data_IF_622678593625
#
_entry.id   IF_622678593625
#
_cell.length_a   1.000
_cell.length_b   1.000
_cell.length_c   1.000
_cell.angle_alpha   90.00
_cell.angle_beta   90.00
_cell.angle_gamma   90.00
#
_symmetry.space_group_name_H-M   'P 1'
#
loop_
_entity.id
_entity.type
_entity.pdbx_description
1 polymer ?
#
# COMPACT_ATOMS: atom_id res chain seq x y z
N UNK A 1 33.47 -19.79 -12.68
CA UNK A 1 33.00 -21.37 -11.85
C UNK A 1 32.84 -20.89 -9.70
N UNK A 2 31.59 -20.78 -10.19
CA UNK A 2 31.15 -20.70 -8.24
C UNK A 2 29.36 -20.25 -7.96
N UNK A 3 28.50 -19.84 -9.21
CA UNK A 3 27.27 -19.73 -9.15
C UNK A 3 26.17 -20.61 -8.91
N UNK A 4 26.72 -21.85 -9.07
CA UNK A 4 25.15 -22.81 -9.32
C UNK A 4 24.62 -23.69 -8.12
N UNK A 5 24.65 -23.20 -6.62
CA UNK A 5 23.96 -23.74 -6.13
C UNK A 5 23.62 -22.70 -4.70
N UNK A 6 23.45 -21.05 -5.15
CA UNK A 6 23.05 -20.55 -4.26
C UNK A 6 21.29 -20.87 -3.94
N UNK A 7 20.50 -20.95 -3.32
CA UNK A 7 19.38 -21.07 -2.94
C UNK A 7 18.38 -19.57 -2.80
N UNK A 8 17.26 -19.66 -3.89
CA UNK A 8 16.60 -18.42 -4.03
C UNK A 8 16.36 -17.65 -2.29
N UNK A 9 16.23 -16.71 -2.22
CA UNK A 9 15.72 -15.82 -1.10
C UNK A 9 14.39 -16.03 -1.81
N UNK A 10 13.39 -15.98 -0.45
CA UNK A 10 11.95 -16.63 -1.07
C UNK A 10 11.64 -15.32 -0.62
N UNK A 11 10.15 -14.83 -1.43
CA UNK A 11 9.28 -13.48 -0.93
C UNK A 11 7.71 -14.41 -1.22
N UNK A 12 7.60 -14.23 0.58
CA UNK A 12 6.24 -15.03 1.12
C UNK A 12 4.99 -13.93 0.70
N UNK A 13 4.55 -14.04 -0.24
CA UNK A 13 3.33 -12.71 -1.10
C UNK A 13 3.95 -12.14 -1.93
N UNK A 14 3.26 -12.59 -3.32
CA UNK A 14 3.53 -11.61 -3.90
C UNK A 14 2.33 -10.40 -4.32
N UNK A 15 1.89 -9.73 -2.83
CA UNK A 15 1.26 -8.19 -3.44
C UNK A 15 2.41 -7.67 -3.63
N UNK A 16 2.19 -5.96 -3.44
CA UNK A 16 2.44 -4.83 -3.52
C UNK A 16 4.13 -4.60 -2.84
N UNK A 17 4.21 -5.42 -1.26
CA UNK A 17 5.12 -5.22 -0.99
C UNK A 17 6.42 -6.48 -1.47
N UNK A 18 5.51 -7.18 -1.68
CA UNK A 18 6.70 -8.54 -2.01
C UNK A 18 7.42 -8.34 -3.36
N UNK A 19 6.31 -7.81 -4.55
CA UNK A 19 6.72 -7.30 -6.08
C UNK A 19 7.85 -5.98 -5.36
N UNK A 20 7.89 -5.27 -4.72
CA UNK A 20 8.23 -3.50 -3.92
C UNK A 20 10.09 -4.44 -3.66
N UNK A 21 9.98 -5.45 -2.99
CA UNK A 21 11.26 -5.80 -1.81
C UNK A 21 11.58 -7.21 -3.40
N UNK A 22 11.23 -7.51 -4.06
CA UNK A 22 11.94 -8.30 -5.15
C UNK A 22 12.65 -7.51 -6.12
N UNK A 23 11.70 -6.70 -6.60
CA UNK A 23 12.79 -5.51 -7.44
C UNK A 23 13.63 -5.07 -7.01
N UNK A 24 13.72 -4.63 -5.88
CA UNK A 24 15.04 -4.17 -4.96
C UNK A 24 16.27 -4.95 -4.93
N UNK A 25 15.93 -6.17 -4.53
CA UNK A 25 16.75 -7.31 -4.69
C UNK A 25 17.62 -7.71 -5.82
N UNK A 26 16.67 -7.80 -6.67
CA UNK A 26 17.15 -8.51 -7.93
C UNK A 26 18.47 -6.97 -8.61
N UNK A 27 17.33 -5.98 -8.80
CA UNK A 27 18.54 -4.88 -9.12
C UNK A 27 20.08 -4.68 -8.44
N UNK A 28 20.23 -5.42 -6.87
CA UNK A 28 21.15 -5.74 -6.49
C UNK A 28 22.24 -7.57 -6.62
N UNK A 29 21.18 -7.70 -7.34
CA UNK A 29 21.65 -9.26 -7.83
C UNK A 29 21.63 -10.28 -7.23
N UNK A 30 20.51 -10.26 -6.43
CA UNK A 30 19.99 -11.38 -5.49
C UNK A 30 19.19 -12.24 -6.04
N UNK A 31 19.43 -13.49 -6.23
CA UNK A 31 18.36 -14.62 -6.94
C UNK A 31 17.09 -14.58 -6.21
N UNK A 32 15.75 -14.15 -6.58
CA UNK A 32 14.53 -14.15 -6.27
C UNK A 32 13.74 -14.93 -6.02
N UNK A 33 12.27 -15.77 -5.64
CA UNK A 33 11.56 -16.21 -5.74
C UNK A 33 10.50 -16.00 -4.91
N UNK A 34 9.31 -15.41 -5.68
CA UNK A 34 7.78 -14.99 -5.11
C UNK A 34 7.18 -16.32 -5.07
N UNK A 35 6.41 -16.23 -3.91
CA UNK A 35 5.23 -17.11 -3.73
C UNK A 35 3.91 -16.54 -3.27
N UNK A 36 3.47 -17.20 -3.83
CA UNK A 36 1.87 -16.26 -4.13
C UNK A 36 0.65 -17.29 -4.61
N UNK A 37 -0.22 -17.24 -3.47
CA UNK A 37 -1.52 -18.32 -3.59
C UNK A 37 -2.64 -17.67 -4.64
N UNK A 38 -2.58 -16.42 -4.65
CA UNK A 38 -3.41 -15.64 -5.31
C UNK A 38 -3.19 -14.08 -5.25
N UNK A 39 -2.67 -12.98 -6.55
CA UNK A 39 -2.16 -11.85 -6.72
C UNK A 39 -3.66 -11.26 -6.98
N UNK A 40 -4.37 -11.33 -7.23
CA UNK A 40 -5.72 -10.61 -7.44
C UNK A 40 -5.92 -10.29 -6.11
N UNK A 41 -6.04 -10.98 -4.99
CA UNK A 41 -6.14 -10.69 -3.61
C UNK A 41 -5.65 -9.88 -3.14
N UNK A 42 -4.19 -9.67 -3.19
CA UNK A 42 -3.67 -8.59 -2.84
C UNK A 42 -4.13 -6.99 -2.58
N UNK A 43 -3.81 -6.62 -1.59
CA UNK A 43 -4.70 -5.23 -1.28
C UNK A 43 -3.74 -3.75 -2.17
N UNK A 44 -2.72 -4.33 -2.80
CA UNK A 44 -2.33 -3.90 -4.10
C UNK A 44 -2.92 -3.21 -5.12
N UNK A 45 -4.06 -4.41 -5.58
CA UNK A 45 -5.02 -4.32 -6.84
C UNK A 45 -6.24 -3.80 -6.22
N UNK A 46 -6.69 -3.63 -4.44
CA UNK A 46 -7.92 -3.08 -4.23
C UNK A 46 -7.36 -1.47 -4.05
N UNK A 47 -6.45 -0.77 -3.70
CA UNK A 47 -5.99 0.46 -3.05
C UNK A 47 -6.15 1.58 -4.15
N UNK A 48 -6.90 2.74 -3.85
CA UNK A 48 -6.63 3.89 -5.29
C UNK A 48 -5.44 4.76 -5.30
N UNK A 49 -4.45 4.28 -4.32
CA UNK A 49 -2.71 4.65 -4.76
C UNK A 49 -2.57 6.03 -4.48
N UNK A 50 -3.11 6.79 -3.36
CA UNK A 50 -2.78 7.74 -2.78
C UNK A 50 -1.56 7.95 -1.97
N UNK A 51 -0.89 9.01 -2.53
CA UNK A 51 0.64 9.13 -1.55
C UNK A 51 0.53 10.42 -0.43
N UNK A 52 0.38 10.59 0.44
CA UNK A 52 -0.99 11.40 1.12
C UNK A 52 -0.50 11.49 2.54
N UNK A 53 0.95 11.31 2.80
CA UNK A 53 0.96 11.18 4.65
C UNK A 53 0.73 12.07 5.30
N UNK A 54 0.33 13.59 4.35
CA UNK A 54 -0.44 14.49 5.15
C UNK A 54 -2.02 15.09 5.18
N UNK A 55 -2.09 15.15 3.84
CA UNK A 55 -3.70 15.24 3.41
C UNK A 55 -4.76 13.64 4.71
N UNK A 56 -4.07 12.63 4.49
CA UNK A 56 -4.07 11.24 5.62
C UNK A 56 -3.89 11.88 7.33
N UNK A 57 -3.43 12.34 7.56
CA UNK A 57 -3.20 13.44 8.98
C UNK A 57 -2.39 12.64 9.51
N UNK A 58 -1.33 11.70 8.85
CA UNK A 58 -0.45 10.84 9.94
C UNK A 58 0.44 11.92 10.92
N UNK A 59 0.68 10.92 11.77
CA UNK A 59 1.45 11.38 13.02
C UNK A 59 2.66 10.78 13.09
N UNK A 60 3.53 11.24 14.24
CA UNK A 60 4.73 10.72 15.14
C UNK A 60 5.53 10.03 14.05
N UNK A 61 6.15 8.90 14.25
CA UNK A 61 7.02 7.99 13.28
C UNK A 61 6.39 7.69 12.26
N UNK A 62 5.22 7.70 12.11
CA UNK A 62 4.35 7.32 10.63
C UNK A 62 4.17 8.22 9.92
N UNK A 63 4.26 9.42 10.33
CA UNK A 63 4.57 10.78 9.50
C UNK A 63 5.64 10.74 8.57
N UNK A 64 6.61 10.83 9.45
CA UNK A 64 8.02 10.46 9.34
C UNK A 64 8.51 9.76 8.17
N UNK A 65 7.74 8.59 8.58
CA UNK A 65 7.97 7.63 7.77
C UNK A 65 7.71 7.50 5.92
N UNK A 66 6.29 7.98 6.20
CA UNK A 66 5.26 8.42 5.29
C UNK A 66 5.86 9.53 4.85
N UNK A 67 6.40 10.71 4.71
CA UNK A 67 7.55 11.79 4.29
C UNK A 67 8.83 11.15 3.69
N UNK A 68 9.62 10.27 4.43
CA UNK A 68 10.44 9.97 3.99
C UNK A 68 10.24 8.96 2.74
N UNK A 69 9.18 8.11 2.98
CA UNK A 69 9.02 6.99 1.89
C UNK A 69 8.54 8.03 0.24
N UNK A 70 7.60 9.20 0.73
CA UNK A 70 6.85 10.27 -0.19
C UNK A 70 8.11 10.52 -1.45
N UNK A 71 9.28 11.22 -0.75
CA UNK A 71 10.85 11.75 -1.32
C UNK A 71 11.16 10.79 -1.92
N UNK A 72 11.20 9.49 -1.51
CA UNK A 72 11.68 8.59 -2.20
C UNK A 72 10.88 8.06 -3.67
N UNK A 73 9.29 8.27 -4.13
CA UNK A 73 8.68 7.76 -4.93
C UNK A 73 9.31 8.32 -6.12
N UNK A 74 9.75 9.20 -6.30
CA UNK A 74 10.09 9.72 -7.73
C UNK A 74 11.51 9.14 -8.55
N UNK A 75 12.21 8.55 -7.46
CA UNK A 75 13.19 7.59 -7.70
C UNK A 75 12.94 6.04 -8.19
N UNK A 76 12.19 5.74 -7.49
CA UNK A 76 11.61 4.21 -7.32
C UNK A 76 10.49 3.83 -8.28
N UNK A 77 9.99 4.68 -8.94
CA UNK A 77 9.04 4.81 -9.42
C UNK A 77 10.02 4.62 -11.81
N UNK A 78 11.09 5.79 -11.19
CA UNK A 78 11.43 6.10 -12.31
C UNK A 78 12.72 4.72 -12.84
N UNK A 79 13.28 4.20 -11.29
CA UNK A 79 14.06 2.70 -11.46
C UNK A 79 12.49 1.80 -12.18
N UNK A 80 11.34 1.05 -11.71
CA UNK A 80 10.40 0.34 -12.27
C UNK A 80 9.86 0.65 -13.45
N UNK A 81 9.84 2.08 -14.34
CA UNK A 81 9.96 2.19 -15.42
C UNK A 81 10.45 1.47 -16.34
N UNK A 82 11.96 2.13 -16.15
CA UNK A 82 13.29 1.56 -16.33
C UNK A 82 13.40 0.36 -16.89
N UNK A 83 13.14 -0.57 -16.15
CA UNK A 83 13.00 -2.17 -16.08
C UNK A 83 11.89 -2.54 -16.92
N UNK A 84 10.69 -1.74 -16.56
CA UNK A 84 9.44 -2.36 -16.82
C UNK A 84 9.31 -2.24 -18.45
N UNK A 85 9.34 -1.18 -18.83
CA UNK A 85 9.34 -0.14 -20.32
C UNK A 85 7.65 0.18 -19.70
N UNK A 86 7.14 0.89 -18.92
CA UNK A 86 6.00 0.53 -18.72
C UNK A 86 5.37 1.99 -17.74
N UNK A 87 4.83 2.74 -17.84
CA UNK A 87 4.43 3.72 -17.22
C UNK A 87 3.69 3.45 -15.90
N UNK A 88 4.08 4.73 -14.74
CA UNK A 88 3.46 3.72 -13.24
C UNK A 88 2.14 4.83 -13.08
N UNK A 89 2.35 5.94 -13.62
CA UNK A 89 1.22 7.03 -13.63
C UNK A 89 1.18 7.89 -12.15
N UNK A 90 2.68 7.80 -11.83
CA UNK A 90 3.08 8.92 -10.67
C UNK A 90 2.45 10.43 -11.32
N UNK A 91 1.90 11.40 -9.81
CA UNK A 91 1.38 12.68 -9.91
C UNK A 91 1.16 13.07 -8.46
N UNK A 92 1.97 14.03 -8.40
CA UNK A 92 1.86 15.32 -7.36
C UNK A 92 1.04 16.02 -7.61
N UNK A 93 -0.24 15.54 -7.46
CA UNK A 93 -1.44 16.54 -8.09
C UNK A 93 -1.97 17.12 -6.74
N UNK A 94 -1.84 17.01 -5.82
CA UNK A 94 -2.21 17.78 -4.72
C UNK A 94 -3.74 17.59 -4.18
N UNK A 95 -3.39 17.34 -2.59
CA UNK A 95 -4.82 16.66 -2.15
C UNK A 95 -5.28 17.44 -0.92
N UNK A 96 -6.93 17.92 -1.54
CA UNK A 96 -7.46 18.36 -0.88
C UNK A 96 -8.52 17.96 0.43
N UNK A 97 -7.71 18.85 1.73
CA UNK A 97 -8.84 18.39 3.12
C UNK A 97 -10.20 19.18 3.35
N UNK A 98 -11.10 18.73 2.33
CA UNK A 98 -12.30 20.23 3.30
C UNK A 98 -12.78 19.75 4.45
N UNK A 99 -13.10 21.25 5.51
CA UNK A 99 -13.92 21.21 6.85
C UNK A 99 -15.32 21.69 6.85
N UNK A 100 -15.96 21.81 7.98
CA UNK A 100 -17.50 22.57 8.41
C UNK A 100 -16.67 24.04 8.64
N UNK A 101 -15.51 23.96 9.46
CA UNK A 101 -15.30 25.15 10.41
C UNK A 101 -14.18 24.92 10.67
N UNK A 102 -13.85 26.45 10.97
CA UNK A 102 -11.98 26.80 11.42
C UNK A 102 -11.99 25.60 12.13
N UNK A 103 -12.06 25.37 13.49
CA UNK A 103 -11.83 24.40 15.02
C UNK A 103 -11.36 23.40 14.20
N UNK A 104 -12.24 22.71 13.41
CA UNK A 104 -11.42 21.53 12.87
C UNK A 104 -10.56 20.90 12.17
N UNK A 105 -10.54 22.37 11.73
CA UNK A 105 -9.26 22.95 10.07
C UNK A 105 -7.66 22.68 10.59
N UNK A 106 -8.00 24.20 11.87
CA UNK A 106 -6.85 24.32 12.70
C UNK A 106 -6.30 22.69 13.81
N UNK A 107 -6.93 22.17 14.56
CA UNK A 107 -6.78 20.46 14.82
C UNK A 107 -6.28 19.49 14.04
N UNK A 108 -6.18 19.83 12.62
CA UNK A 108 -5.92 19.30 11.82
C UNK A 108 -4.34 18.41 12.00
N UNK A 109 -4.09 17.18 12.23
CA UNK A 109 -2.84 17.16 13.29
C UNK A 109 -1.36 17.21 12.02
N UNK A 110 -2.14 17.82 10.80
CA UNK A 110 -0.88 18.07 9.74
C UNK A 110 -0.75 19.18 9.16
N UNK A 111 -1.81 20.27 10.08
CA UNK A 111 -2.24 21.74 9.48
C UNK A 111 -1.36 22.57 9.16
N UNK A 112 -0.03 22.45 9.93
CA UNK A 112 0.86 23.18 9.35
C UNK A 112 1.91 22.82 8.27
N UNK A 113 1.36 21.64 7.44
CA UNK A 113 2.14 21.24 6.23
C UNK A 113 1.01 21.57 4.80
N UNK A 114 -0.21 22.27 5.59
CA UNK A 114 -1.59 22.12 4.58
C UNK A 114 -1.21 24.06 4.18
N UNK A 115 -1.61 23.94 3.02
CA UNK A 115 -2.17 25.91 2.40
C UNK A 115 -3.90 26.11 3.26
N UNK A 116 -3.98 26.64 3.66
CA UNK A 116 -5.31 27.21 3.64
C UNK A 116 -5.97 27.80 2.74
N UNK A 117 -7.62 27.28 2.36
CA UNK A 117 -8.28 27.67 1.45
C UNK A 117 -9.76 27.96 2.05
N UNK A 118 -9.62 29.40 1.58
CA UNK A 118 -11.30 30.17 2.21
C UNK A 118 -11.89 29.25 1.51
N UNK A 119 -13.39 29.93 1.49
CA UNK A 119 -14.70 28.96 0.69
C UNK A 119 -14.55 29.35 -0.96
N UNK A 120 -14.04 29.92 -1.22
CA UNK A 120 -13.98 31.13 -3.06
C UNK A 120 -12.42 29.82 -3.41
N UNK A 121 -11.35 30.31 -2.81
CA UNK A 121 -10.16 29.14 -3.14
C UNK A 121 -10.66 27.80 -3.60
N UNK A 122 -11.16 27.35 -2.39
CA UNK A 122 -12.05 25.70 -2.02
C UNK A 122 -12.54 25.35 -3.46
N UNK A 123 -13.35 26.25 -4.06
CA UNK A 123 -14.14 25.87 -4.94
C UNK A 123 -13.73 26.32 -6.21
N UNK A 124 -12.61 26.53 -6.46
CA UNK A 124 -11.73 26.93 -7.44
C UNK A 124 -10.67 25.28 -7.22
N UNK A 125 -10.33 24.83 -6.90
CA UNK A 125 -9.52 23.77 -6.70
C UNK A 125 -10.65 22.65 -6.80
N UNK A 126 -12.11 22.47 -6.48
CA UNK A 126 -13.08 21.43 -5.93
C UNK A 126 -13.80 22.55 -6.65
N UNK A 127 -14.54 22.19 -8.04
CA UNK A 127 -15.93 22.75 -7.93
C UNK A 127 -16.89 21.48 -7.94
N UNK A 128 -17.92 22.55 -7.51
CA UNK A 128 -19.23 21.25 -7.47
C UNK A 128 -19.13 21.20 -6.17
N UNK A 129 -18.48 21.36 -4.82
CA UNK A 129 -18.06 21.00 -3.87
C UNK A 129 -19.08 21.36 -2.81
N UNK A 130 -19.68 20.70 -1.99
CA UNK A 130 -21.08 20.74 -1.53
C UNK A 130 -21.22 21.76 -0.36
N UNK A 131 -22.19 23.11 -0.31
CA UNK A 131 -22.03 24.38 0.25
C UNK A 131 -21.55 24.04 2.57
N UNK A 132 -21.87 22.74 2.43
CA UNK A 132 -21.72 22.71 4.03
C UNK A 132 -19.82 22.71 4.39
N UNK A 133 -19.15 22.59 3.21
CA UNK A 133 -17.65 22.98 3.44
C UNK A 133 -17.29 24.21 3.04
N UNK A 134 -16.70 24.77 4.46
CA UNK A 134 -16.47 26.13 4.28
C UNK A 134 -15.36 26.26 3.72
N UNK A 135 -14.31 26.05 3.98
CA UNK A 135 -12.89 25.73 4.03
C UNK A 135 -12.09 24.76 4.03
N UNK A 136 -10.82 24.82 3.36
CA UNK A 136 -9.60 23.35 2.93
C UNK A 136 -8.46 23.63 3.40
N UNK A 137 -7.95 22.21 3.75
CA UNK A 137 -6.40 22.35 3.67
C UNK A 137 -5.82 21.73 2.00
N UNK A 138 -5.22 22.59 1.51
CA UNK A 138 -4.81 22.11 0.22
C UNK A 138 -2.89 21.52 0.19
N UNK A 139 -2.73 20.59 0.65
CA UNK A 139 -1.67 19.58 0.48
C UNK A 139 -0.61 19.57 -0.88
N UNK A 140 -0.01 20.37 -1.22
CA UNK A 140 0.44 20.20 -2.62
C UNK A 140 1.52 19.70 -2.96
N UNK A 141 2.44 18.91 -1.84
CA UNK A 141 3.24 17.81 -1.87
C UNK A 141 2.99 16.48 -2.12
N UNK A 142 1.29 15.73 -2.03
CA UNK A 142 0.92 15.03 -1.86
C UNK A 142 0.00 14.36 -2.83
N UNK A 143 -0.19 13.30 -3.25
CA UNK A 143 -0.15 13.13 -4.68
C UNK A 143 -1.14 11.53 -4.69
N UNK A 144 -0.95 11.17 -5.87
CA UNK A 144 -1.68 9.43 -6.61
C UNK A 144 -0.43 8.77 -7.44
N UNK A 145 -0.61 7.56 -7.18
CA UNK A 145 -0.54 6.89 -8.37
C UNK A 145 -1.13 5.68 -8.98
N UNK A 146 -1.19 5.59 -10.10
CA UNK A 146 -2.39 4.48 -10.98
C UNK A 146 -1.96 3.23 -10.35
N UNK A 147 -2.37 2.88 -8.94
CA UNK A 147 -1.65 1.69 -8.69
C UNK A 147 -2.27 0.34 -9.20
N UNK A 148 -4.06 0.38 -9.22
CA UNK A 148 -4.18 -0.93 -9.34
C UNK A 148 -4.27 -1.05 -11.20
N UNK A 149 -4.07 -0.07 -12.31
CA UNK A 149 -4.06 -0.15 -13.23
C UNK A 149 -2.72 -0.36 -13.98
N UNK A 150 -1.60 0.25 -13.25
CA UNK A 150 -0.60 0.73 -14.37
C UNK A 150 0.52 0.03 -12.81
N UNK A 151 1.01 0.47 -11.42
CA UNK A 151 2.21 0.38 -10.96
C UNK A 151 2.28 -1.32 -10.87
N UNK A 152 0.95 -1.91 -10.05
CA UNK A 152 0.81 -3.34 -9.68
C UNK A 152 1.63 -4.26 -11.09
N UNK A 153 1.52 -3.72 -12.98
CA UNK A 153 1.96 -4.50 -13.45
C UNK A 153 3.30 -4.08 -13.81
N UNK A 154 3.56 -2.90 -13.87
CA UNK A 154 5.16 -2.42 -14.32
C UNK A 154 5.90 -3.06 -13.30
N UNK A 155 5.69 -3.07 -12.02
CA UNK A 155 6.42 -3.90 -10.98
C UNK A 155 6.74 -5.52 -11.56
N UNK A 156 5.49 -6.13 -11.64
CA UNK A 156 5.40 -7.35 -11.92
C UNK A 156 6.30 -7.88 -13.28
N UNK A 157 5.75 -6.39 -14.45
CA UNK A 157 6.88 -6.93 -15.61
C UNK A 157 8.31 -6.75 -15.10
N UNK A 158 9.21 -5.25 -14.30
CA UNK A 158 10.10 -4.88 -13.82
C UNK A 158 10.61 -6.15 -13.18
N UNK A 159 10.26 -7.00 -12.21
CA UNK A 159 10.62 -8.39 -11.53
C UNK A 159 10.83 -9.38 -12.73
N UNK A 160 10.07 -9.59 -13.65
CA UNK A 160 10.31 -10.11 -14.81
C UNK A 160 11.55 -10.39 -15.39
N UNK A 161 11.65 -8.86 -15.71
CA UNK A 161 12.85 -8.65 -16.95
C UNK A 161 14.54 -8.54 -15.89
N UNK A 162 13.91 -8.49 -14.88
CA UNK A 162 15.18 -8.66 -13.40
C UNK A 162 15.33 -10.28 -13.42
N UNK A 163 15.21 -11.41 -13.53
CA UNK A 163 14.77 -12.80 -13.49
C UNK A 163 14.36 -13.09 -12.20
N UNK A 164 13.37 -12.29 -11.67
CA UNK A 164 12.40 -13.22 -10.71
C UNK A 164 11.80 -13.95 -11.28
N UNK A 165 11.82 -15.21 -10.25
CA UNK A 165 11.21 -16.28 -10.30
C UNK A 165 9.60 -16.02 -10.10
N UNK A 166 8.59 -16.65 -10.35
CA UNK A 166 7.24 -16.36 -9.72
C UNK A 166 6.40 -18.05 -9.56
N UNK A 167 6.09 -17.89 -8.49
CA UNK A 167 5.21 -19.78 -8.34
C UNK A 167 3.90 -19.25 -7.66
N UNK A 168 3.07 -19.23 -8.98
CA UNK A 168 1.37 -18.50 -8.70
C UNK A 168 0.96 -20.14 -8.50
N UNK A 169 -0.32 -19.35 -7.44
CA UNK A 169 -1.04 -20.99 -6.99
C UNK A 169 -0.51 -21.26 -5.83
N UNK A 170 0.61 -20.88 -4.95
CA UNK A 170 1.01 -21.82 -4.04
C UNK A 170 0.95 -21.42 -2.77
N UNK A 171 0.32 -21.56 -1.88
CA UNK A 171 0.08 -21.11 -0.39
C UNK A 171 0.75 -21.23 0.70
N UNK A 172 1.84 -20.80 1.01
CA UNK A 172 2.67 -20.66 2.40
C UNK A 172 1.87 -21.47 3.76
N UNK A 173 2.16 -22.21 4.04
CA UNK A 173 0.73 -22.68 5.08
C UNK A 173 2.19 -22.65 6.27
N UNK A 174 3.17 -22.62 6.22
CA UNK A 174 4.01 -22.88 7.40
C UNK A 174 5.53 -22.73 7.18
N UNK A 175 6.44 -21.76 8.27
CA UNK A 175 7.70 -21.67 8.32
C UNK A 175 8.50 -22.30 8.91
N UNK A 176 9.42 -22.86 8.05
CA UNK A 176 10.25 -24.40 8.91
C UNK A 176 11.75 -23.51 9.05
N UNK A 177 11.83 -23.59 10.56
CA UNK A 177 13.18 -23.38 11.22
C UNK A 177 13.96 -24.29 11.47
N UNK A 178 15.13 -24.51 12.06
CA UNK A 178 16.28 -25.50 12.95
C UNK A 178 16.72 -24.67 13.69
N UNK A 179 16.17 -24.81 15.18
CA UNK A 179 16.33 -24.01 16.17
C UNK A 179 15.68 -22.61 16.07
N UNK A 180 16.46 -21.65 15.68
CA UNK A 180 16.25 -20.11 15.53
C UNK A 180 16.59 -19.67 13.84
N UNK A 181 17.37 -20.42 13.20
CA UNK A 181 17.23 -19.85 11.89
C UNK A 181 16.17 -20.52 10.75
N UNK A 182 15.93 -19.75 9.84
CA UNK A 182 14.71 -20.13 8.82
C UNK A 182 15.60 -21.13 8.23
N UNK A 183 14.96 -22.04 7.86
CA UNK A 183 15.34 -23.47 6.80
C UNK A 183 14.48 -23.87 5.43
N UNK A 184 13.44 -22.74 5.31
CA UNK A 184 12.35 -23.23 4.46
C UNK A 184 11.41 -22.44 4.81
N UNK A 185 10.17 -23.12 3.55
CA UNK A 185 8.73 -22.78 3.73
C UNK A 185 8.02 -24.89 3.48
N UNK A 186 6.93 -24.66 4.48
CA UNK A 186 5.91 -25.53 3.89
C UNK A 186 4.94 -25.11 3.16
N UNK A 187 4.67 -25.48 1.77
CA UNK A 187 4.15 -24.78 0.91
C UNK A 187 2.74 -25.92 0.61
N UNK A 188 1.51 -25.17 0.05
CA UNK A 188 0.34 -25.98 -0.53
C UNK A 188 0.08 -25.81 -2.11
N UNK A 189 0.32 -26.56 -3.46
CA UNK A 189 0.03 -25.70 -4.59
C UNK A 189 -1.76 -26.25 -5.02
N UNK A 190 -1.66 -25.98 -6.20
CA UNK A 190 -3.41 -26.01 -6.31
C UNK A 190 -4.27 -27.39 -6.60
N UNK A 191 -3.38 -28.28 -6.55
CA UNK A 191 -3.95 -29.69 -6.66
C UNK A 191 -4.11 -30.01 -4.88
N UNK A 192 -3.67 -28.75 -4.18
CA UNK A 192 -3.81 -29.47 -2.62
C UNK A 192 -2.64 -30.52 -2.08
N UNK A 193 -1.34 -30.84 -2.82
CA UNK A 193 0.02 -31.11 -2.73
C UNK A 193 0.61 -30.64 -1.58
N UNK A 194 0.98 -31.22 -0.85
CA UNK A 194 2.17 -30.52 0.39
C UNK A 194 3.88 -30.93 -0.24
N UNK A 195 4.16 -29.27 -0.33
CA UNK A 195 5.88 -29.82 -0.73
C UNK A 195 6.68 -28.63 0.29
N UNK A 196 7.77 -29.04 0.26
CA UNK A 196 8.92 -28.44 1.29
C UNK A 196 9.63 -27.82 0.32
N UNK A 197 9.73 -26.20 0.75
CA UNK A 197 10.82 -25.66 -0.24
C UNK A 197 11.99 -24.69 0.71
N UNK A 198 13.20 -25.28 0.54
CA UNK A 198 14.50 -25.17 1.14
C UNK A 198 14.99 -23.55 0.95
N UNK A 199 15.22 -22.89 1.84
CA UNK A 199 16.01 -21.57 1.81
C UNK A 199 16.57 -21.11 3.00
N UNK A 200 17.15 -20.37 2.69
CA UNK A 200 18.23 -20.18 4.33
C UNK A 200 17.35 -18.42 4.35
N UNK A 201 16.82 -17.73 3.33
CA UNK A 201 16.35 -16.22 4.09
C UNK A 201 15.05 -16.47 3.04
N UNK A 202 14.30 -15.90 3.44
CA UNK A 202 12.91 -14.98 3.07
C UNK A 202 12.23 -13.81 3.71
N UNK A 203 11.91 -12.92 3.04
CA UNK A 203 10.71 -12.39 3.30
C UNK A 203 9.12 -12.47 3.29
N UNK A 204 8.58 -11.95 4.67
CA UNK A 204 7.22 -12.12 4.78
C UNK A 204 6.21 -11.11 4.87
N UNK A 205 5.36 -11.44 3.42
CA UNK A 205 5.23 -10.15 2.81
C UNK A 205 3.48 -10.44 2.41
N UNK A 206 2.93 -11.21 3.51
CA UNK A 206 1.39 -12.08 3.19
C UNK A 206 0.43 -11.13 3.67
N UNK A 207 0.58 -9.51 3.40
CA UNK A 207 -0.33 -8.79 4.13
C UNK A 207 -1.13 -9.32 5.43
N UNK A 208 -2.51 -9.30 5.33
CA UNK A 208 -3.26 -9.86 5.98
C UNK A 208 -3.85 -11.15 6.60
N UNK A 209 -2.73 -12.11 5.88
CA UNK A 209 -2.81 -13.41 6.06
C UNK A 209 -1.42 -13.55 6.84
N UNK A 210 -0.73 -12.46 7.24
CA UNK A 210 0.54 -13.06 7.77
C UNK A 210 0.72 -13.52 8.88
N UNK A 211 0.17 -13.41 10.05
CA UNK A 211 -0.66 -14.05 11.53
C UNK A 211 -0.97 -15.35 11.00
N UNK A 212 -1.82 -16.17 10.26
CA UNK A 212 -1.77 -17.26 9.52
C UNK A 212 -0.56 -18.31 9.42
N UNK A 213 0.53 -17.60 9.31
CA UNK A 213 1.58 -18.11 8.97
C UNK A 213 2.62 -17.90 9.91
N UNK A 214 2.55 -16.52 10.64
CA UNK A 214 3.25 -16.17 11.53
C UNK A 214 2.47 -15.49 12.76
N UNK A 215 2.23 -16.98 13.82
CA UNK A 215 0.94 -16.65 14.78
C UNK A 215 1.35 -15.22 16.10
N UNK A 216 2.30 -15.71 15.91
CA UNK A 216 2.81 -14.13 17.18
C UNK A 216 2.56 -12.60 16.99
N UNK A 217 2.26 -12.69 15.20
CA UNK A 217 2.04 -11.38 14.19
C UNK A 217 0.75 -10.42 15.03
N UNK A 218 0.81 -9.79 15.88
CA UNK A 218 -0.94 -9.11 16.07
C UNK A 218 -1.01 -8.03 14.71
N UNK A 219 -1.14 -9.29 14.01
CA UNK A 219 -2.09 -8.52 12.61
C UNK A 219 -3.05 -9.19 12.58
N UNK A 220 -4.43 -7.91 11.62
CA UNK A 220 -5.52 -8.98 11.80
C UNK A 220 -6.18 -7.79 9.92
N UNK A 221 -7.19 -8.00 9.96
CA UNK A 221 -7.71 -7.50 8.32
C UNK A 221 -8.63 -6.86 9.04
N UNK A 222 -8.84 -5.37 7.85
CA UNK A 222 -9.72 -4.71 8.02
C UNK A 222 -10.22 -4.43 6.43
N UNK A 223 -11.15 -4.83 6.35
CA UNK A 223 -11.96 -4.60 4.95
C UNK A 223 -12.28 -3.51 4.59
N UNK A 224 -12.38 -3.59 3.39
CA UNK A 224 -12.74 -2.16 2.46
C UNK A 224 -13.19 -2.45 1.02
N UNK A 225 -14.45 -1.32 1.02
CA UNK A 225 -15.12 -1.67 -0.28
C UNK A 225 -15.12 -0.52 -0.72
N UNK A 226 -14.69 -0.65 -2.27
CA UNK A 226 -14.67 0.12 -3.24
C UNK A 226 -15.51 0.78 -4.86
N UNK A 227 -15.36 1.66 -5.08
CA UNK A 227 -16.42 1.62 -6.32
C UNK A 227 -15.90 2.81 -7.23
N UNK A 228 -15.62 2.53 -8.67
CA UNK A 228 -15.49 4.00 -9.67
C UNK A 228 -16.69 3.92 -10.56
N UNK A 229 -16.55 5.51 -10.38
CA UNK A 229 -17.55 6.43 -11.42
C UNK A 229 -16.75 7.06 -12.83
N UNK A 230 -17.41 7.24 -13.56
CA UNK A 230 -16.93 7.62 -14.87
C UNK A 230 -17.53 9.03 -15.09
N UNK A 231 -16.79 10.13 -15.41
CA UNK A 231 -16.89 11.45 -15.45
C UNK A 231 -15.93 12.27 -16.98
N UNK A 232 -16.48 12.72 -17.12
CA UNK A 232 -15.37 13.70 -18.54
C UNK A 232 -14.01 13.83 -17.91
N UNK A 233 -13.12 13.76 -18.95
CA UNK A 233 -12.00 13.95 -18.79
C UNK A 233 -12.04 15.02 -17.68
N UNK A 234 -10.85 15.23 -17.15
CA UNK A 234 -10.60 16.28 -15.88
C UNK A 234 -11.39 16.84 -14.96
N UNK A 235 -12.54 16.33 -14.73
CA UNK A 235 -14.03 16.70 -13.97
C UNK A 235 -13.45 16.91 -12.86
N UNK A 236 -12.47 16.45 -11.68
CA UNK A 236 -11.55 16.91 -10.92
C UNK A 236 -10.02 17.39 -11.08
N UNK A 237 -9.51 18.63 -10.87
CA UNK A 237 -8.37 18.44 -10.61
C UNK A 237 -7.13 17.53 -9.31
N UNK A 238 -7.71 17.89 -8.47
CA UNK A 238 -7.45 17.38 -6.90
C UNK A 238 -7.78 15.69 -6.55
N UNK A 239 -7.35 15.33 -5.92
CA UNK A 239 -7.68 14.30 -5.00
C UNK A 239 -8.64 15.07 -4.43
N UNK A 240 -9.77 14.50 -3.45
CA UNK A 240 -10.18 14.85 -2.44
C UNK A 240 -10.53 13.98 -1.23
N UNK A 241 -9.80 14.11 -0.20
CA UNK A 241 -9.91 13.56 1.24
C UNK A 241 -11.09 13.92 2.24
N UNK A 242 -12.23 13.51 2.25
CA UNK A 242 -13.01 13.95 3.43
C UNK A 242 -13.57 12.80 4.17
N UNK A 243 -14.10 12.97 5.22
CA UNK A 243 -14.56 12.55 6.47
C UNK A 243 -15.11 11.16 5.79
N UNK A 244 -14.19 10.15 6.21
CA UNK A 244 -14.77 8.27 5.92
C UNK A 244 -14.60 8.22 3.96
N UNK A 245 -14.41 8.84 3.55
CA UNK A 245 -14.40 8.94 1.99
C UNK A 245 -13.24 9.69 1.05
N UNK A 246 -12.91 9.06 0.17
CA UNK A 246 -11.94 10.05 -0.55
C UNK A 246 -12.17 10.14 -2.35
N UNK A 247 -11.93 10.76 -3.06
CA UNK A 247 -12.51 10.63 -4.50
C UNK A 247 -10.56 11.04 -5.08
N UNK A 248 -10.59 10.28 -5.91
CA UNK A 248 -9.24 10.11 -6.50
C UNK A 248 -9.62 9.92 -8.20
N UNK A 249 -9.59 11.39 -8.39
CA UNK A 249 -9.46 11.20 -10.38
C UNK A 249 -8.43 10.36 -11.14
N UNK A 250 -8.44 10.42 -11.97
CA UNK A 250 -7.66 10.00 -13.53
C UNK A 250 -7.83 10.78 -14.54
N UNK A 251 -7.20 10.74 -15.33
CA UNK A 251 -6.58 11.48 -16.44
C UNK A 251 -8.08 11.19 -17.63
N UNK A 252 -8.26 10.22 -17.26
CA UNK A 252 -9.21 9.92 -17.94
C UNK A 252 -10.81 9.72 -17.68
N UNK A 253 -10.97 10.74 -16.83
CA UNK A 253 -12.28 11.01 -16.21
C UNK A 253 -12.55 9.66 -14.95
N UNK A 254 -12.05 8.50 -14.90
CA UNK A 254 -12.38 7.85 -14.54
C UNK A 254 -11.94 8.36 -12.50
N UNK A 255 -12.70 8.36 -11.59
CA UNK A 255 -12.93 8.43 -10.40
C UNK A 255 -12.89 7.37 -9.40
N UNK A 256 -12.01 6.86 -8.82
CA UNK A 256 -12.29 5.89 -7.62
C UNK A 256 -12.91 6.46 -6.20
N UNK A 257 -13.38 6.14 -5.71
CA UNK A 257 -14.47 6.25 -4.46
C UNK A 257 -13.58 5.34 -3.77
N UNK A 258 -13.48 5.64 -2.67
CA UNK A 258 -13.45 4.92 -1.24
C UNK A 258 -12.88 5.72 0.14
N UNK A 259 -12.85 4.81 1.15
CA UNK A 259 -13.53 3.42 1.16
C UNK A 259 -13.82 3.61 2.58
N UNK A 260 -14.56 2.06 2.63
CA UNK A 260 -15.20 1.84 3.99
C UNK A 260 -13.65 1.44 4.72
N UNK A 261 -14.59 1.36 5.87
CA UNK A 261 -13.23 0.74 6.86
C UNK A 261 -13.69 -0.63 7.77
N UNK A 262 -13.99 -1.52 7.76
CA UNK A 262 -14.74 -2.95 8.52
C UNK A 262 -14.77 -3.36 9.05
N UNK A 263 -13.82 -3.31 10.28
CA UNK A 263 -12.51 -4.06 11.32
C UNK A 263 -13.29 -5.34 11.77
N UNK A 264 -14.64 -5.34 11.96
CA UNK A 264 -15.31 -6.36 12.30
C UNK A 264 -15.85 -7.43 11.45
N UNK A 265 -15.67 -6.83 10.27
CA UNK A 265 -15.82 -8.11 8.92
C UNK A 265 -14.66 -9.39 9.08
N UNK A 266 -13.79 -8.85 9.62
CA UNK A 266 -12.69 -10.01 9.17
C UNK A 266 -12.45 -10.05 8.02
N UNK A 267 -12.19 -11.91 7.74
CA UNK A 267 -12.17 -12.15 6.24
C UNK A 267 -13.37 -12.46 5.40
N UNK A 268 -14.24 -11.79 6.10
CA UNK A 268 -15.35 -11.56 5.05
C UNK A 268 -15.68 -11.35 3.59
N UNK A 269 -15.91 -12.02 2.95
CA UNK A 269 -15.55 -11.40 1.17
C UNK A 269 -16.83 -11.29 0.48
N UNK A 270 -16.66 -10.39 -0.79
CA UNK A 270 -17.74 -9.98 -0.88
C UNK A 270 -18.01 -8.49 -0.97
N UNK A 271 -18.97 -7.57 -1.91
CA UNK A 271 -19.46 -6.25 -1.11
C UNK A 271 -20.90 -6.58 -0.22
N UNK A 272 -21.18 -5.68 0.44
CA UNK A 272 -22.52 -5.33 1.39
C UNK A 272 -23.18 -4.36 0.76
N UNK A 273 -24.49 -4.45 1.01
CA UNK A 273 -25.29 -3.12 0.52
C UNK A 273 -25.01 -2.36 1.78
N UNK A 274 -24.87 -2.02 2.93
CA UNK A 274 -24.09 -0.79 3.96
C UNK A 274 -23.11 -0.16 3.28
N UNK A 275 -21.77 -1.18 3.13
CA UNK A 275 -20.47 -0.39 2.47
C UNK A 275 -20.70 0.31 1.18
N UNK A 276 -21.96 -0.29 -0.01
CA UNK A 276 -21.64 0.56 -1.15
C UNK A 276 -22.66 1.84 -0.69
N UNK A 277 -23.91 1.78 0.34
CA UNK A 277 -24.53 3.11 0.40
C UNK A 277 -23.20 4.16 1.62
N UNK A 278 -22.86 3.69 2.14
CA UNK A 278 -21.62 4.57 2.97
C UNK A 278 -20.62 5.30 1.76
N UNK A 279 -20.13 4.58 0.94
CA UNK A 279 -19.49 5.41 -0.62
C UNK A 279 -20.48 6.09 -0.77
N UNK A 280 -21.60 5.64 -1.67
CA UNK A 280 -22.85 6.92 -1.93
C UNK A 280 -23.07 7.81 -1.47
N UNK A 281 -23.24 7.67 -0.24
CA UNK A 281 -23.40 8.13 1.28
C UNK A 281 -22.29 10.04 1.23
N UNK A 282 -21.51 9.35 1.13
CA UNK A 282 -19.58 10.32 1.12
C UNK A 282 -20.03 11.19 -0.20
N UNK A 283 -20.17 10.30 -1.51
CA UNK A 283 -19.83 11.22 -2.41
C UNK A 283 -21.02 12.29 -2.69
N UNK A 284 -22.45 11.91 -2.28
CA UNK A 284 -23.35 13.06 -2.05
C UNK A 284 -22.65 14.10 -1.06
N UNK A 285 -21.71 13.57 0.46
CA UNK A 285 -22.04 14.71 1.24
C UNK A 285 -20.88 15.77 0.76
N UNK A 286 -19.63 14.90 -0.41
CA UNK A 286 -18.45 15.70 -1.06
C UNK A 286 -18.89 16.33 -2.29
N UNK A 287 -19.75 16.22 -3.15
CA UNK A 287 -19.81 16.40 -4.45
C UNK A 287 -20.85 15.57 -5.16
N UNK A 288 -22.51 16.14 -4.54
CA UNK A 288 -23.92 15.39 -5.20
C UNK A 288 -23.72 14.93 -6.12
N UNK A 289 -23.69 15.79 -7.27
CA UNK A 289 -23.48 15.77 -8.89
C UNK A 289 -22.68 14.76 -8.96
N UNK A 290 -21.74 13.94 -8.75
CA UNK A 290 -21.11 13.00 -9.05
C UNK A 290 -21.51 11.88 -8.85
N UNK A 291 -22.86 11.80 -7.95
CA UNK A 291 -23.99 10.63 -8.09
C UNK A 291 -24.51 10.43 -9.13
N UNK A 292 -24.72 10.97 -10.25
CA UNK A 292 -25.65 10.84 -11.51
C UNK A 292 -24.69 10.40 -12.36
N UNK A 293 -22.99 10.29 -12.49
CA UNK A 293 -22.41 9.61 -13.00
C UNK A 293 -22.20 7.93 -12.65
N UNK A 294 -22.10 7.58 -14.21
CA UNK A 294 -22.32 5.96 -14.35
C UNK A 294 -21.40 5.35 -13.22
N UNK A 295 -21.78 4.20 -12.86
CA UNK A 295 -20.90 3.52 -11.82
C UNK A 295 -20.12 2.47 -12.82
N UNK A 296 -18.95 2.26 -12.80
CA UNK A 296 -17.81 1.28 -13.53
C UNK A 296 -17.36 0.17 -12.86
N UNK A 297 -17.10 0.27 -11.52
CA UNK A 297 -16.36 -1.04 -11.05
C UNK A 297 -16.96 -0.72 -9.40
N UNK A 298 -16.88 -1.91 -8.58
CA UNK A 298 -17.19 -2.07 -7.31
C UNK A 298 -16.11 -3.71 -7.30
N UNK A 299 -15.20 -3.49 -6.17
CA UNK A 299 -14.89 -4.35 -5.23
C UNK A 299 -14.22 -3.91 -4.19
N UNK A 300 -13.32 -5.09 -3.65
CA UNK A 300 -13.06 -4.97 -1.73
C UNK A 300 -11.91 -5.58 -1.86
N UNK A 301 -11.41 -5.41 -0.74
CA UNK A 301 -9.99 -6.18 -0.23
C UNK A 301 -9.89 -5.78 1.52
N UNK A 302 -9.21 -6.46 1.62
CA UNK A 302 -8.24 -6.90 3.40
C UNK A 302 -6.92 -5.84 3.36
N UNK A 303 -7.10 -5.05 4.75
CA UNK A 303 -5.78 -3.93 4.67
C UNK A 303 -5.53 -4.98 5.79
N UNK A 304 -4.03 -4.73 5.36
CA UNK A 304 -3.40 -6.06 7.12
C UNK A 304 -3.02 -4.69 7.96
N UNK A 305 -4.04 -4.86 9.39
CA UNK A 305 -3.81 -3.56 10.28
C UNK A 305 -2.76 -4.35 11.12
N UNK A 306 -2.60 -3.68 11.83
CA UNK A 306 -1.54 -3.38 13.42
C UNK A 306 -2.83 -2.77 14.44
N UNK A 307 -2.02 -2.98 15.60
CA UNK A 307 -3.02 -1.90 16.66
C UNK A 307 -2.81 -0.59 16.70
N UNK A 308 -1.29 -0.29 16.14
CA UNK A 308 -0.82 1.30 16.18
C UNK A 308 -1.10 1.81 14.78
N UNK A 309 -1.28 0.92 13.71
CA UNK A 309 -1.72 0.77 12.48
C UNK A 309 -0.41 1.27 11.42
N UNK A 310 0.36 1.23 12.29
CA UNK A 310 2.06 1.06 11.49
C UNK A 310 2.37 -0.52 11.13
N UNK A 311 3.35 -0.05 10.61
CA UNK A 311 3.96 -1.47 10.11
C UNK A 311 5.07 -2.14 10.66
N UNK A 312 4.80 -3.65 10.17
CA UNK A 312 5.91 -4.57 11.15
C UNK A 312 7.20 -4.84 9.90
N UNK A 313 8.31 -4.01 10.39
CA UNK A 313 10.38 -4.10 9.41
C UNK A 313 11.09 -4.29 10.15
N UNK A 314 11.55 -5.17 9.18
CA UNK A 314 12.97 -5.67 9.64
C UNK A 314 13.11 -7.03 10.09
N UNK A 315 14.01 -7.47 10.59
CA UNK A 315 14.19 -8.87 11.48
C UNK A 315 13.22 -9.46 12.21
N UNK A 316 12.56 -10.45 11.99
CA UNK A 316 11.52 -11.06 13.06
C UNK A 316 12.85 -12.03 13.98
N UNK A 317 12.03 -12.74 15.29
CA UNK A 317 12.19 -13.65 16.16
C UNK A 317 13.34 -14.79 15.39
N UNK A 318 13.15 -15.19 13.83
CA UNK A 318 14.00 -16.42 13.20
C UNK A 318 14.96 -15.65 12.24
N UNK A 319 16.21 -15.80 12.74
CA UNK A 319 16.92 -15.70 12.03
C UNK A 319 16.95 -15.80 10.25
N UNK A 320 17.08 -14.87 9.81
CA UNK A 320 17.44 -15.56 7.96
C UNK A 320 15.87 -15.18 7.20
N UNK A 321 14.68 -14.58 8.65
CA UNK A 321 13.38 -14.37 8.26
C UNK A 321 12.86 -13.16 8.56
N UNK A 322 12.89 -12.12 7.53
CA UNK A 322 12.53 -10.48 7.51
C UNK A 322 10.77 -10.17 6.89
N UNK A 323 10.40 -9.12 7.93
CA UNK A 323 9.02 -8.79 8.06
C UNK A 323 8.89 -8.01 6.96
N UNK A 324 7.82 -7.77 6.41
CA UNK A 324 7.56 -6.35 5.80
C UNK A 324 6.11 -6.73 5.15
N UNK A 325 5.31 -6.11 6.30
CA UNK A 325 3.48 -6.54 6.57
C UNK A 325 2.85 -5.30 7.29
N UNK A 326 1.56 -5.21 7.56
CA UNK A 326 1.14 -4.36 8.45
C UNK A 326 1.01 -3.11 7.97
N UNK A 327 1.18 -2.69 6.66
CA UNK A 327 1.22 -1.55 6.47
C UNK A 327 -0.28 -0.48 5.99
N UNK A 328 -0.95 -1.27 6.62
CA UNK A 328 -3.11 -0.62 6.72
C UNK A 328 -2.90 -0.31 5.70
N UNK A 329 -3.24 1.31 5.39
CA UNK A 329 -4.20 1.80 4.47
C UNK A 329 -2.80 2.80 3.86
N UNK A 330 -1.77 2.48 4.42
CA UNK A 330 -0.52 3.34 3.94
C UNK A 330 0.38 2.85 2.94
N UNK A 331 0.02 1.34 2.05
CA UNK A 331 1.03 0.41 1.89
C UNK A 331 2.03 0.84 0.47
N UNK A 332 1.08 2.02 -0.26
CA UNK A 332 1.22 1.90 -1.81
C UNK A 332 1.87 3.55 -1.01
N UNK A 333 1.96 4.44 -0.05
CA UNK A 333 2.64 5.40 0.20
C UNK A 333 4.18 4.95 1.02
N UNK A 334 3.95 3.74 1.72
CA UNK A 334 5.09 3.12 2.25
C UNK A 334 5.95 1.88 1.64
N UNK A 335 5.28 1.98 0.24
CA UNK A 335 6.19 0.73 -0.84
C UNK A 335 7.54 1.10 -0.45
N UNK A 336 7.80 2.57 -1.10
CA UNK A 336 9.66 2.52 -1.48
C UNK A 336 10.06 2.22 -0.77
N UNK A 337 9.98 3.33 0.28
CA UNK A 337 10.79 2.94 1.75
C UNK A 337 11.07 2.03 2.05
N UNK A 338 9.78 0.71 2.23
CA UNK A 338 9.54 -0.66 3.02
C UNK A 338 10.61 -1.60 1.70
N UNK A 339 10.79 -1.13 0.72
CA UNK A 339 11.48 -1.79 -0.23
C UNK A 339 13.44 -1.98 0.23
N UNK A 340 13.41 -0.57 -0.13
CA UNK A 340 14.61 -0.07 -0.06
C UNK A 340 15.41 0.03 1.83
N UNK A 341 14.55 -0.13 2.82
CA UNK A 341 15.08 -0.82 4.44
C UNK A 341 15.09 -2.42 4.10
N UNK A 342 14.74 -2.95 3.69
CA UNK A 342 14.63 -4.41 4.16
C UNK A 342 15.55 -4.84 2.96
N UNK A 343 15.64 -4.16 1.47
CA UNK A 343 16.30 -4.46 0.43
C UNK A 343 17.96 -4.16 1.56
N UNK A 344 18.05 -3.01 1.86
CA UNK A 344 19.91 -2.85 2.97
C UNK A 344 20.09 -3.84 4.07
N UNK A 345 19.01 -4.03 4.71
CA UNK A 345 19.03 -4.72 5.77
C UNK A 345 19.60 -6.39 5.31
N UNK A 346 18.53 -7.09 4.24
CA UNK A 346 19.25 -8.73 4.07
C UNK A 346 20.54 -7.99 3.04
N UNK A 347 20.72 -7.28 2.19
CA UNK A 347 22.18 -6.71 1.32
C UNK A 347 23.56 -6.02 2.63
N UNK A 348 23.26 -6.55 3.78
CA UNK A 348 23.90 -5.90 4.73
C UNK A 348 24.89 -4.53 4.13
N UNK A 349 23.85 -3.51 3.67
CA UNK A 349 24.29 -1.99 3.45
C UNK A 349 24.16 -1.35 4.41
N UNK A 350 25.28 0.01 4.84
CA UNK A 350 25.02 0.60 5.67
C UNK A 350 23.27 1.17 5.60
N UNK A 351 23.03 1.61 6.54
CA UNK A 351 21.97 2.39 6.69
C UNK A 351 22.14 3.66 7.14
N UNK A 352 21.63 4.77 7.18
CA UNK A 352 21.38 5.88 7.89
C UNK A 352 21.14 5.81 9.16
N UNK A 353 21.03 6.84 10.16
CA UNK A 353 20.62 7.30 11.65
C UNK A 353 19.20 6.85 11.33
N UNK A 354 18.29 7.36 10.29
CA UNK A 354 17.06 7.76 9.83
C UNK A 354 16.30 6.26 9.87
N UNK A 355 17.04 5.37 9.01
CA UNK A 355 16.68 4.13 8.65
C UNK A 355 16.67 3.50 9.79
N UNK A 356 17.80 3.39 10.39
CA UNK A 356 17.82 2.57 11.73
C UNK A 356 16.90 2.86 12.38
N UNK A 357 16.57 4.13 12.74
CA UNK A 357 15.59 4.42 13.75
C UNK A 357 14.36 4.10 13.27
N UNK A 358 14.09 3.84 11.90
CA UNK A 358 12.89 3.65 11.27
C UNK A 358 12.66 1.64 11.95
N UNK A 359 13.89 0.95 11.11
CA UNK A 359 13.68 -0.01 12.06
C UNK A 359 13.19 -0.58 13.03
N UNK A 360 13.82 0.38 14.22
CA UNK A 360 13.75 0.32 15.45
C UNK A 360 12.19 0.44 15.93
N UNK A 361 12.00 1.74 15.29
CA UNK A 361 10.53 1.86 15.68
C UNK A 361 9.51 0.95 15.29
N UNK A 362 9.37 0.44 14.32
CA UNK A 362 8.49 -0.45 13.25
C UNK A 362 8.92 -1.91 13.67
N UNK A 363 9.67 -1.74 14.80
CA UNK A 363 10.28 -3.47 14.62
C UNK A 363 8.87 -4.49 14.89
N UNK A 364 8.74 -5.85 14.95
CA UNK A 364 7.42 -6.79 14.88
C UNK A 364 7.01 -7.13 16.60
N UNK A 365 8.06 -6.74 17.80
CA UNK A 365 7.77 -6.96 18.85
C UNK A 365 7.81 -5.58 19.78
N UNK A 366 7.15 -4.86 19.34
CA UNK A 366 7.15 -2.80 20.08
C UNK A 366 5.68 -3.06 20.80
N UNK A 367 5.35 -4.11 20.39
CA UNK A 367 3.77 -4.59 21.04
C UNK A 367 3.58 -5.41 22.75
#
# INVERSE_FOLDING_TARGET
MGILNEKPLLILGGGLMGLAIAHELAQKGKRVEILSRSRSEAAGFVAAGMLAPHAEGLKGELLNLGQSSLQRHPRWIESIETNSKMSCGLKTCGIVVPFENLKDCESYPTYKFGEKLNRNELLQEVPGLSEKWKLGLLFRQDGQIDNRRLLMRALEKACVELGVHFQEGVEVIEIMKDSNKFNGVKIKDINGNINHLKSEEAVLCCGAWSKQIFKTLPIFPVKGQMLSIQGPKQILKRIIFGPGIYLVPRDDGLIIVGATSEREAGFQKGLTPKGQSELQKGIQSLIPELNQLPHMERWWGFRPCTPDEGPLLGMSSINGLWLATGHHRNGVLLAAITAELIGKSICSTSLSNEESSFLSQFRWDRF
#
